data_IF_895177882489
#
_entry.id   IF_895177882489
#
_cell.length_a   1.000
_cell.length_b   1.000
_cell.length_c   1.000
_cell.angle_alpha   90.00
_cell.angle_beta   90.00
_cell.angle_gamma   90.00
#
_symmetry.space_group_name_H-M   'P 1'
#
loop_
_entity.id
_entity.type
_entity.pdbx_description
1 polymer ?
#
# COMPACT_ATOMS: atom_id res chain seq x y z
N UNK A 1 9.89 51.23 -10.61
CA UNK A 1 9.28 50.57 -11.81
C UNK A 1 10.16 49.31 -12.47
N UNK A 2 10.03 48.27 -12.44
CA UNK A 2 8.81 47.46 -12.38
C UNK A 2 8.66 46.44 -11.65
N UNK A 3 7.41 45.86 -11.29
CA UNK A 3 6.77 44.76 -11.15
C UNK A 3 6.64 43.28 -12.02
N UNK A 4 6.35 42.00 -12.24
CA UNK A 4 4.83 41.46 -11.05
C UNK A 4 5.42 39.90 -10.91
N UNK A 5 5.18 39.72 -9.59
CA UNK A 5 4.30 38.84 -9.24
C UNK A 5 2.81 38.43 -9.89
N UNK A 6 2.18 37.26 -9.92
CA UNK A 6 1.59 36.37 -8.99
C UNK A 6 1.25 35.30 -9.03
N UNK A 7 0.70 34.37 -8.10
CA UNK A 7 -0.07 32.90 -7.98
C UNK A 7 0.53 31.84 -8.43
N UNK A 8 0.06 30.79 -7.72
CA UNK A 8 -1.00 30.29 -6.96
C UNK A 8 -0.09 28.83 -5.98
N UNK A 9 -0.55 28.82 -4.71
CA UNK A 9 -0.59 27.85 -3.66
C UNK A 9 -1.50 26.48 -4.22
N UNK A 10 -1.37 25.49 -4.18
CA UNK A 10 -2.48 24.43 -3.49
C UNK A 10 -1.67 23.25 -2.71
N UNK A 11 -2.46 23.63 -1.22
CA UNK A 11 -2.73 22.85 -0.03
C UNK A 11 -1.74 22.00 0.22
N UNK A 12 -1.18 21.21 1.40
CA UNK A 12 -2.17 21.65 3.22
C UNK A 12 -2.88 21.96 3.03
N UNK A 13 -3.55 20.38 3.35
CA UNK A 13 -4.49 19.92 4.08
C UNK A 13 -4.78 19.66 5.18
N UNK A 14 -4.78 20.61 5.60
CA UNK A 14 -4.76 21.02 7.07
C UNK A 14 -3.95 20.24 8.37
N UNK A 15 -2.78 21.12 8.84
CA UNK A 15 -2.55 21.17 10.30
C UNK A 15 -0.95 21.19 10.42
N UNK A 16 -0.18 21.97 9.41
CA UNK A 16 1.16 22.21 9.86
C UNK A 16 1.72 23.36 9.10
N UNK A 17 1.58 24.56 9.47
CA UNK A 17 2.08 25.76 8.79
C UNK A 17 3.65 26.20 9.41
N UNK A 18 4.72 25.82 9.75
CA UNK A 18 5.85 26.21 9.63
C UNK A 18 6.76 25.78 9.36
N UNK A 19 8.01 26.07 8.25
CA UNK A 19 9.69 25.29 8.15
C UNK A 19 10.25 25.43 9.57
N UNK A 20 10.15 26.32 10.51
CA UNK A 20 10.23 25.93 12.02
C UNK A 20 9.90 24.26 12.50
N UNK A 21 8.69 24.01 12.16
CA UNK A 21 8.02 23.18 12.76
C UNK A 21 8.70 21.91 12.13
N UNK A 22 8.95 21.50 10.79
CA UNK A 22 9.80 20.95 10.24
C UNK A 22 10.83 20.42 10.62
N UNK A 23 12.12 21.71 10.96
CA UNK A 23 13.10 21.76 11.63
C UNK A 23 13.30 21.06 13.16
N UNK A 24 12.09 21.56 13.64
CA UNK A 24 11.95 20.98 15.06
C UNK A 24 11.25 19.92 15.80
N UNK A 25 10.84 18.77 14.42
CA UNK A 25 10.93 17.70 14.36
C UNK A 25 11.85 16.66 13.98
N UNK A 26 12.98 17.28 13.25
CA UNK A 26 13.92 16.25 12.84
C UNK A 26 14.49 16.31 14.91
N UNK A 27 14.89 17.17 15.10
CA UNK A 27 15.33 17.67 16.46
C UNK A 27 14.39 16.76 17.53
N UNK A 28 13.63 16.40 17.40
CA UNK A 28 12.85 15.50 18.04
C UNK A 28 13.12 14.18 18.26
N UNK A 29 13.58 13.84 16.77
CA UNK A 29 13.87 12.06 16.58
C UNK A 29 15.49 11.80 17.56
N UNK A 30 16.34 12.81 17.26
CA UNK A 30 17.86 12.99 18.13
C UNK A 30 17.80 13.07 19.42
N UNK A 31 16.36 13.13 20.06
CA UNK A 31 15.89 13.25 21.81
C UNK A 31 15.60 12.14 21.89
N UNK A 32 15.06 11.43 21.41
CA UNK A 32 14.63 9.97 21.73
C UNK A 32 15.15 8.72 21.99
N UNK A 33 14.98 8.58 23.43
CA UNK A 33 15.55 6.95 24.48
C UNK A 33 14.58 6.40 23.59
N UNK A 34 15.45 5.12 22.98
CA UNK A 34 14.73 3.84 23.04
C UNK A 34 15.25 2.45 23.94
N UNK A 35 14.00 2.82 24.72
CA UNK A 35 14.48 1.43 25.75
C UNK A 35 13.80 0.23 25.73
N UNK A 36 13.48 -0.36 24.94
CA UNK A 36 12.77 -1.28 24.76
C UNK A 36 11.20 -1.34 24.20
N UNK A 37 10.03 -1.13 24.46
CA UNK A 37 8.84 -0.65 23.90
C UNK A 37 8.28 0.49 23.91
N UNK A 38 9.18 1.46 24.16
CA UNK A 38 8.74 2.63 24.43
C UNK A 38 9.81 3.63 23.50
N UNK A 39 9.04 4.82 22.99
CA UNK A 39 9.91 5.96 22.87
C UNK A 39 9.42 7.55 23.53
N UNK A 40 10.08 7.95 24.16
CA UNK A 40 9.86 9.03 25.28
C UNK A 40 10.43 10.51 24.59
N UNK A 41 9.70 11.64 24.18
CA UNK A 41 9.83 12.84 24.25
C UNK A 41 9.67 13.57 24.69
N UNK A 42 10.79 14.30 25.46
CA UNK A 42 10.52 15.37 26.22
C UNK A 42 9.74 16.58 26.37
N UNK A 43 9.14 16.80 27.07
CA UNK A 43 8.42 18.39 27.41
C UNK A 43 8.54 19.42 26.81
N UNK A 44 7.66 20.42 26.38
CA UNK A 44 6.69 20.32 26.05
C UNK A 44 6.31 19.81 24.64
N UNK A 45 5.22 19.05 24.88
CA UNK A 45 4.76 18.03 24.03
C UNK A 45 2.95 18.16 23.95
N UNK A 46 2.58 18.35 22.61
CA UNK A 46 0.97 18.01 22.41
C UNK A 46 0.53 17.16 22.24
N UNK A 47 -0.84 16.78 22.78
CA UNK A 47 -1.66 15.46 22.20
C UNK A 47 -1.17 14.84 20.66
N UNK A 48 -1.27 16.10 20.10
CA UNK A 48 -1.04 15.88 18.32
C UNK A 48 -0.30 15.56 18.17
N UNK A 49 1.33 16.00 19.04
CA UNK A 49 2.60 15.77 18.49
C UNK A 49 2.72 13.95 18.94
N UNK A 50 2.27 13.82 20.28
CA UNK A 50 2.48 12.03 19.96
C UNK A 50 1.30 11.17 19.34
N UNK A 51 0.27 11.88 18.90
CA UNK A 51 -0.52 11.02 18.13
C UNK A 51 0.43 11.07 16.95
N UNK A 52 1.13 11.85 16.51
CA UNK A 52 1.70 11.84 15.30
C UNK A 52 3.31 11.30 15.27
N UNK A 53 4.11 11.13 16.52
CA UNK A 53 4.70 10.34 16.99
C UNK A 53 4.40 8.64 17.02
N UNK A 54 3.57 8.12 17.53
CA UNK A 54 2.78 7.19 17.11
C UNK A 54 2.50 6.35 15.67
N UNK A 55 1.99 7.73 15.23
CA UNK A 55 1.79 6.65 13.94
C UNK A 55 2.92 6.68 12.58
N UNK A 56 3.99 7.14 13.51
CA UNK A 56 5.49 6.93 12.51
C UNK A 56 6.47 5.89 13.29
N UNK A 57 5.79 5.28 14.11
CA UNK A 57 6.41 3.91 14.47
C UNK A 57 5.55 2.49 14.51
N UNK A 58 6.19 1.46 14.39
CA UNK A 58 5.74 0.26 13.72
C UNK A 58 4.97 -0.42 14.90
N UNK A 59 4.06 -0.80 14.43
CA UNK A 59 3.16 -1.37 15.27
C UNK A 59 2.60 -0.40 16.62
N UNK A 60 2.43 0.92 16.62
CA UNK A 60 2.31 1.87 17.57
C UNK A 60 0.82 1.68 17.33
N UNK A 61 0.23 1.33 18.84
CA UNK A 61 -1.46 1.27 18.89
C UNK A 61 -1.87 2.40 19.46
N UNK A 62 -1.26 3.10 19.85
CA UNK A 62 -1.28 4.11 21.04
C UNK A 62 -0.54 5.07 21.45
N UNK A 63 -0.76 5.91 22.33
CA UNK A 63 0.16 6.95 23.05
C UNK A 63 0.15 7.21 24.54
N UNK A 64 0.68 7.63 25.71
CA UNK A 64 0.39 8.22 26.83
C UNK A 64 1.14 9.62 26.54
N UNK A 65 0.30 10.90 26.83
CA UNK A 65 0.92 11.90 27.11
C UNK A 65 1.09 13.01 28.77
N UNK A 66 2.49 12.84 29.17
CA UNK A 66 2.22 13.18 30.27
C UNK A 66 2.35 14.54 30.40
N UNK A 67 2.40 15.62 31.55
CA UNK A 67 2.70 17.05 31.07
C UNK A 67 4.19 16.91 31.81
N UNK A 68 4.55 16.20 32.54
CA UNK A 68 6.19 16.39 33.27
C UNK A 68 7.03 15.25 32.49
N UNK A 69 6.49 14.09 32.00
CA UNK A 69 7.38 13.07 31.03
C UNK A 69 7.16 13.15 29.68
N UNK A 70 6.36 13.68 29.26
CA UNK A 70 6.06 14.54 27.86
C UNK A 70 5.11 12.77 26.96
N UNK A 71 5.45 12.79 26.05
CA UNK A 71 4.73 11.68 25.26
C UNK A 71 5.58 10.14 25.32
N UNK A 72 4.60 9.49 25.17
CA UNK A 72 5.20 8.38 25.25
C UNK A 72 4.27 7.30 24.34
N UNK A 73 4.99 6.65 23.35
CA UNK A 73 4.52 5.82 22.35
C UNK A 73 4.04 4.33 23.23
N UNK A 74 3.12 3.66 22.91
CA UNK A 74 2.68 2.13 23.15
C UNK A 74 2.50 1.52 22.00
N UNK A 75 3.38 0.23 21.84
CA UNK A 75 3.60 -0.22 20.80
C UNK A 75 2.38 -1.56 21.32
N UNK A 76 2.37 -2.74 20.43
CA UNK A 76 1.48 -3.58 20.54
C UNK A 76 1.54 -4.32 22.17
N UNK A 77 2.50 -4.01 22.19
CA UNK A 77 2.11 -4.93 24.45
C UNK A 77 1.76 -4.06 25.06
N UNK A 78 2.35 -3.02 25.26
CA UNK A 78 1.64 -2.11 25.92
C UNK A 78 0.57 -1.57 25.72
N UNK A 79 -0.32 -1.94 25.33
CA UNK A 79 -1.85 -1.20 24.79
C UNK A 79 -2.45 -2.03 26.20
N UNK A 80 -2.25 -2.91 26.79
CA UNK A 80 -2.62 -3.70 28.03
C UNK A 80 -2.46 -2.67 29.45
N UNK A 81 -1.10 -2.40 29.39
CA UNK A 81 -0.50 -1.70 30.39
C UNK A 81 -1.09 -0.10 30.41
N UNK A 82 -1.70 0.42 29.70
CA UNK A 82 -2.36 1.85 29.74
C UNK A 82 -3.12 2.46 30.75
N UNK A 83 -3.27 1.34 31.92
CA UNK A 83 -4.30 1.75 33.01
C UNK A 83 -3.30 1.56 34.38
N UNK A 84 -2.32 2.13 34.80
CA UNK A 84 -1.86 1.87 35.62
C UNK A 84 -1.19 3.04 36.30
N UNK A 85 -1.86 3.99 37.02
CA UNK A 85 -1.02 4.95 37.75
C UNK A 85 -1.25 6.31 36.89
N UNK A 86 -1.72 6.92 36.56
CA UNK A 86 -2.36 8.00 36.06
C UNK A 86 -1.70 9.22 36.95
N UNK A 87 -0.66 9.77 36.44
CA UNK A 87 -0.20 10.89 36.72
C UNK A 87 -1.60 12.09 36.61
N UNK A 88 -1.99 13.16 37.46
CA UNK A 88 -3.36 13.83 36.82
C UNK A 88 -2.62 14.63 35.78
N UNK A 89 -3.70 14.83 34.84
CA UNK A 89 -3.42 15.45 33.77
C UNK A 89 -2.73 14.54 32.33
N UNK A 90 -2.36 13.42 32.53
CA UNK A 90 -1.74 12.46 31.60
C UNK A 90 -3.51 12.00 30.55
N UNK A 91 -2.95 12.35 29.51
CA UNK A 91 -3.95 11.77 28.50
C UNK A 91 -3.52 10.72 27.79
N UNK A 92 -4.25 9.67 27.23
CA UNK A 92 -4.00 8.12 26.56
C UNK A 92 -4.99 8.32 24.93
N UNK A 93 -4.65 8.34 24.14
CA UNK A 93 -5.37 8.45 22.65
C UNK A 93 -4.75 6.66 21.99
N UNK A 94 -5.69 6.15 21.69
CA UNK A 94 -5.36 5.02 20.19
C UNK A 94 -5.01 5.58 18.71
N UNK A 95 -4.08 5.11 17.94
CA UNK A 95 -3.83 5.58 17.42
C UNK A 95 -4.71 4.41 15.61
N UNK A 96 -5.59 4.63 15.02
CA UNK A 96 -6.43 3.37 14.11
C UNK A 96 -4.86 3.36 12.79
N UNK A 97 -5.62 2.39 12.47
CA UNK A 97 -4.58 1.49 11.25
C UNK A 97 -5.19 2.25 9.69
N UNK A 98 -3.99 2.61 9.23
CA UNK A 98 -3.84 3.52 8.19
C UNK A 98 -4.14 2.34 7.19
N UNK A 99 -4.08 0.95 7.11
CA UNK A 99 -3.45 -0.14 5.89
C UNK A 99 -3.80 -1.43 6.45
N UNK A 100 -3.89 -2.09 5.66
CA UNK A 100 -4.17 -4.09 6.40
C UNK A 100 -2.68 -4.65 7.36
N UNK A 101 -1.73 -3.88 6.52
CA UNK A 101 -0.63 -4.23 7.59
C UNK A 101 -0.24 -3.74 8.74
N UNK A 102 -0.62 -2.34 9.03
CA UNK A 102 -0.77 -1.64 10.06
C UNK A 102 -1.48 -2.24 11.16
N UNK A 103 -2.66 -2.71 10.46
CA UNK A 103 -3.99 -3.39 11.18
C UNK A 103 -3.62 -4.70 11.74
N UNK A 104 -3.02 -5.53 11.19
CA UNK A 104 -2.09 -6.83 11.70
C UNK A 104 -1.05 -6.64 12.72
N UNK A 105 -0.21 -5.60 12.85
CA UNK A 105 0.32 -5.21 13.69
C UNK A 105 0.22 -4.67 15.14
N UNK A 106 -1.23 -4.19 14.95
CA UNK A 106 -1.98 -3.74 15.82
C UNK A 106 -2.74 -4.61 16.44
N UNK A 107 -3.32 -6.27 15.52
CA UNK A 107 -4.44 -7.42 16.21
C UNK A 107 -3.71 -8.16 15.61
N UNK A 108 -3.11 -9.42 15.66
CA UNK A 108 -2.82 -10.48 15.30
C UNK A 108 -3.65 -11.58 14.80
N UNK A 109 -4.81 -11.40 15.80
CA UNK A 109 -5.77 -12.32 15.36
C UNK A 109 -6.62 -11.05 14.02
N UNK A 110 -6.15 -10.04 13.76
CA UNK A 110 -7.20 -9.51 12.80
C UNK A 110 -7.65 -10.46 11.40
N UNK A 111 -8.80 -10.57 11.08
CA UNK A 111 -9.70 -11.46 10.12
C UNK A 111 -9.24 -10.56 9.08
N UNK A 112 -8.93 -11.52 8.43
CA UNK A 112 -9.53 -11.13 6.74
C UNK A 112 -11.00 -10.64 6.41
N UNK A 113 -10.60 -9.46 5.09
CA UNK A 113 -11.86 -9.42 4.68
C UNK A 113 -12.44 -7.74 4.30
N UNK A 114 -13.09 -7.27 3.80
CA UNK A 114 -13.70 -6.05 3.50
C UNK A 114 -13.39 -4.74 4.48
N UNK A 115 -12.38 -4.01 4.72
CA UNK A 115 -12.42 -3.22 5.44
C UNK A 115 -12.19 -1.70 5.29
N UNK A 116 -12.64 -0.50 5.96
CA UNK A 116 -11.94 0.85 5.50
C UNK A 116 -10.92 1.54 6.37
N UNK A 117 -9.71 1.28 6.23
CA UNK A 117 -8.62 1.54 7.20
C UNK A 117 -8.70 3.26 7.13
N UNK A 118 -7.76 3.60 8.13
CA UNK A 118 -8.19 5.17 8.22
C UNK A 118 -7.86 5.75 7.28
N UNK A 119 -8.33 7.38 6.91
CA UNK A 119 -7.61 8.01 5.50
C UNK A 119 -7.85 7.46 4.41
N UNK A 120 -8.66 6.46 4.10
CA UNK A 120 -8.86 5.99 3.28
C UNK A 120 -10.79 6.48 2.66
N UNK A 121 -10.78 7.08 1.54
CA UNK A 121 -12.19 7.27 1.25
C UNK A 121 -13.27 6.24 1.24
N UNK A 122 -12.61 4.86 0.60
CA UNK A 122 -13.15 3.87 0.12
C UNK A 122 -12.74 2.23 0.70
N UNK A 123 -13.35 1.54 1.27
CA UNK A 123 -13.12 0.23 1.75
C UNK A 123 -12.25 -0.75 1.04
N UNK A 124 -11.11 -1.29 1.12
CA UNK A 124 -10.28 -2.33 0.57
C UNK A 124 -10.82 -3.87 1.06
N UNK A 125 -10.20 -4.56 0.68
CA UNK A 125 -10.20 -6.05 0.81
C UNK A 125 -8.62 -6.58 1.46
N UNK A 126 -8.40 -6.89 2.80
CA UNK A 126 -7.84 -6.69 3.32
C UNK A 126 -7.64 -8.59 3.71
N UNK A 127 -6.31 -9.28 3.30
CA UNK A 127 -5.31 -10.27 3.26
C UNK A 127 -4.61 -10.76 4.62
N UNK A 128 -5.18 -11.24 5.25
CA UNK A 128 -4.24 -11.24 6.82
C UNK A 128 -4.01 -12.39 7.41
N UNK A 129 -4.16 -13.52 6.35
CA UNK A 129 -3.70 -14.88 6.64
C UNK A 129 -2.85 -14.99 5.98
N UNK A 130 -2.65 -14.66 4.77
CA UNK A 130 -1.66 -15.40 3.47
C UNK A 130 -0.35 -15.13 3.24
N UNK A 131 0.96 -15.73 3.17
CA UNK A 131 1.87 -15.17 3.41
C UNK A 131 2.62 -13.76 4.08
N UNK A 132 2.04 -14.20 5.53
CA UNK A 132 2.28 -13.55 5.97
C UNK A 132 1.30 -12.21 6.91
N UNK A 133 0.48 -12.44 6.08
CA UNK A 133 -0.78 -11.26 5.77
C UNK A 133 -0.47 -10.02 5.86
N UNK A 134 -1.67 -9.01 6.36
CA UNK A 134 -1.16 -7.47 6.28
C UNK A 134 -1.89 -6.63 4.30
N UNK A 135 -2.27 -7.90 3.31
CA UNK A 135 -1.64 -7.63 2.09
C UNK A 135 -3.38 -6.41 1.81
N UNK A 136 -2.91 -5.76 1.16
CA UNK A 136 -4.28 -4.58 0.70
C UNK A 136 -4.42 -5.29 -1.28
N UNK A 137 -5.62 -5.18 -1.51
CA UNK A 137 -6.34 -5.54 -2.62
C UNK A 137 -6.39 -4.53 -3.28
N UNK A 138 -5.33 -3.94 -4.23
CA UNK A 138 -5.79 -2.71 -5.20
C UNK A 138 -6.58 -3.45 -6.35
N UNK A 139 -6.33 -4.42 -6.97
CA UNK A 139 -7.27 -4.60 -8.21
C UNK A 139 -7.33 -6.73 -8.35
N UNK A 140 -8.85 -6.37 -9.03
CA UNK A 140 -8.94 -7.66 -9.10
C UNK A 140 -9.70 -7.75 -10.61
N UNK A 141 -8.89 -8.55 -11.28
CA UNK A 141 -9.25 -8.37 -12.66
C UNK A 141 -10.06 -9.76 -13.03
N UNK A 142 -11.44 -9.83 -12.75
CA UNK A 142 -12.13 -10.71 -12.95
C UNK A 142 -12.96 -10.95 -14.99
N UNK A 143 -12.90 -10.07 -15.34
CA UNK A 143 -13.07 -9.80 -16.70
C UNK A 143 -12.16 -8.69 -17.44
N UNK A 144 -12.27 -8.96 -19.09
CA UNK A 144 -11.24 -8.29 -20.18
C UNK A 144 -12.08 -7.24 -20.61
N UNK A 145 -11.59 -6.02 -20.65
CA UNK A 145 -12.43 -5.29 -21.64
C UNK A 145 -12.45 -3.54 -21.14
N UNK A 146 -11.72 -3.29 -20.68
CA UNK A 146 -11.28 -2.38 -19.07
C UNK A 146 -11.57 -0.94 -19.97
N UNK A 147 -11.80 0.10 -19.31
CA UNK A 147 -11.26 1.55 -19.85
C UNK A 147 -9.65 1.83 -19.28
N UNK A 148 -9.32 2.65 -19.72
CA UNK A 148 -8.10 3.66 -18.54
C UNK A 148 -8.67 4.17 -17.48
N UNK A 149 -10.00 4.89 -17.39
CA UNK A 149 -10.37 5.20 -16.40
C UNK A 149 -10.52 4.03 -15.50
N UNK A 150 -11.13 2.96 -15.69
CA UNK A 150 -12.05 1.35 -15.13
C UNK A 150 -11.08 1.19 -14.18
N UNK A 151 -9.21 0.76 -14.96
CA UNK A 151 -8.19 0.26 -14.26
C UNK A 151 -8.02 1.35 -13.07
N UNK A 152 -7.95 2.64 -13.21
CA UNK A 152 -7.53 3.07 -12.16
C UNK A 152 -8.89 3.08 -10.73
N UNK A 153 -9.84 3.09 -11.14
CA UNK A 153 -11.18 2.92 -10.22
C UNK A 153 -12.18 2.48 -11.27
N UNK A 154 -12.83 1.49 -10.46
CA UNK A 154 -13.89 0.21 -11.00
C UNK A 154 -14.35 -0.23 -9.58
N UNK A 155 -15.67 -0.30 -9.18
CA UNK A 155 -16.81 -0.54 -8.04
C UNK A 155 -15.74 -0.83 -6.70
N UNK A 156 -15.09 0.38 -6.74
CA UNK A 156 -13.91 1.22 -5.65
C UNK A 156 -14.92 0.96 -4.23
N UNK A 157 -16.24 0.80 -4.08
CA UNK A 157 -16.99 0.47 -2.73
C UNK A 157 -17.20 -0.76 -2.69
N UNK A 158 -17.12 -2.01 -3.46
CA UNK A 158 -17.12 -3.28 -3.54
C UNK A 158 -15.98 -4.04 -3.70
N UNK A 159 -14.82 -3.90 -3.02
CA UNK A 159 -13.71 -4.78 -3.04
C UNK A 159 -13.93 -6.28 -2.82
N UNK A 160 -13.59 -6.88 -4.41
CA UNK A 160 -14.27 -8.77 -4.65
C UNK A 160 -13.00 -9.57 -5.01
N UNK A 161 -13.07 -10.55 -4.72
CA UNK A 161 -11.78 -11.69 -4.97
C UNK A 161 -12.44 -12.16 -6.11
N UNK A 162 -13.51 -12.01 -6.72
CA UNK A 162 -14.24 -13.17 -7.91
C UNK A 162 -15.37 -11.84 -8.58
N UNK A 163 -14.84 -10.35 -8.55
CA UNK A 163 -15.58 -9.69 -9.51
C UNK A 163 -14.87 -8.44 -9.47
N UNK A 164 -15.08 -7.94 -10.63
CA UNK A 164 -14.05 -6.52 -11.35
C UNK A 164 -13.84 -5.63 -9.99
N UNK A 165 -12.87 -5.33 -9.40
CA UNK A 165 -12.87 -4.05 -8.58
C UNK A 165 -11.01 -3.17 -9.06
N UNK A 166 -11.17 -1.92 -9.09
CA UNK A 166 -10.20 -1.20 -9.12
C UNK A 166 -10.06 0.32 -7.57
N UNK A 167 -8.72 -0.11 -6.99
CA UNK A 167 -8.84 1.16 -6.33
C UNK A 167 -7.28 1.65 -6.32
N UNK A 168 -6.88 1.07 -7.67
CA UNK A 168 -5.82 1.42 -8.09
C UNK A 168 -5.37 2.71 -7.99
N UNK A 169 -5.98 4.10 -8.32
CA UNK A 169 -5.46 5.07 -8.15
C UNK A 169 -5.25 5.80 -6.39
N UNK A 170 -5.64 4.97 -5.31
CA UNK A 170 -5.40 5.05 -3.98
C UNK A 170 -4.05 4.44 -3.77
N UNK A 171 -3.15 3.46 -4.45
CA UNK A 171 -2.08 2.37 -4.33
C UNK A 171 -1.22 3.30 -3.37
N UNK A 172 -0.53 4.81 -4.01
CA UNK A 172 0.50 5.85 -3.92
C UNK A 172 0.01 5.75 -1.89
N UNK A 173 -1.10 5.94 -1.42
CA UNK A 173 -1.58 6.21 -0.30
C UNK A 173 -1.05 4.59 0.71
N UNK A 174 -0.17 3.94 0.20
CA UNK A 174 0.15 3.21 0.86
C UNK A 174 1.98 3.20 0.96
N UNK A 175 2.59 3.75 0.11
CA UNK A 175 3.75 4.35 0.06
C UNK A 175 3.93 5.63 0.89
N UNK A 176 2.95 6.19 1.54
CA UNK A 176 2.93 7.53 2.42
C UNK A 176 3.37 6.32 3.64
N UNK A 177 3.38 5.30 4.31
CA UNK A 177 3.31 4.41 4.87
C UNK A 177 4.43 3.68 5.35
N UNK A 178 5.21 3.49 4.25
CA UNK A 178 6.31 2.36 4.24
C UNK A 178 7.68 2.59 4.53
N UNK A 179 7.52 3.61 5.13
CA UNK A 179 8.64 4.43 6.24
C UNK A 179 10.36 3.89 5.82
N UNK A 180 10.46 3.86 4.36
CA UNK A 180 11.77 3.97 3.83
C UNK A 180 12.31 2.63 3.47
N UNK A 181 11.16 1.48 4.09
CA UNK A 181 11.38 0.16 4.03
C UNK A 181 10.89 -0.62 2.42
N UNK A 182 11.29 -1.84 2.33
CA UNK A 182 10.56 -2.35 0.90
C UNK A 182 9.35 -2.30 1.11
N UNK A 183 8.97 -2.62 -0.27
CA UNK A 183 7.32 -2.75 -0.74
C UNK A 183 7.40 -4.38 -1.51
N UNK A 184 6.02 -4.88 -0.87
CA UNK A 184 5.96 -6.17 -1.38
C UNK A 184 4.40 -5.79 -2.07
N UNK A 185 4.70 -6.57 -3.09
CA UNK A 185 3.42 -6.89 -3.88
C UNK A 185 3.24 -8.23 -4.25
N UNK A 186 2.24 -9.17 -4.33
CA UNK A 186 1.44 -10.55 -4.71
C UNK A 186 0.58 -10.50 -6.08
N UNK A 187 1.25 -11.35 -7.09
CA UNK A 187 0.11 -11.28 -8.08
C UNK A 187 0.09 -12.81 -8.12
N UNK A 188 -1.59 -12.81 -8.30
CA UNK A 188 -2.28 -14.45 -8.65
C UNK A 188 -2.86 -14.07 -9.60
N UNK A 189 -2.69 -15.26 -10.49
CA UNK A 189 -3.94 -15.18 -11.71
C UNK A 189 -4.36 -16.43 -11.43
N UNK A 190 -5.31 -16.59 -12.25
CA UNK A 190 -6.45 -17.99 -12.16
C UNK A 190 -7.11 -18.48 -10.71
N UNK A 191 -7.18 -17.38 -10.15
CA UNK A 191 -7.76 -17.18 -9.11
C UNK A 191 -8.92 -17.27 -8.46
N UNK A 192 -9.64 -18.00 -9.11
CA UNK A 192 -11.16 -18.14 -9.53
C UNK A 192 -10.81 -19.73 -9.20
N UNK A 193 -9.76 -20.92 -9.53
CA UNK A 193 -9.41 -21.80 -9.40
C UNK A 193 -8.79 -22.47 -8.07
N UNK A 194 -8.19 -21.12 -7.35
CA UNK A 194 -7.31 -21.45 -6.23
C UNK A 194 -6.38 -19.93 -5.75
N UNK A 195 -6.09 -19.58 -4.88
CA UNK A 195 -5.11 -18.71 -4.67
C UNK A 195 -3.97 -19.45 -4.71
N UNK A 196 -2.60 -18.31 -4.82
CA UNK A 196 -1.04 -18.82 -5.17
C UNK A 196 -1.18 -19.22 -5.98
N UNK A 197 -1.77 -19.06 -7.58
CA UNK A 197 -1.72 -19.83 -8.65
C UNK A 197 -1.05 -18.82 -9.46
N UNK A 198 0.29 -19.28 -10.40
CA UNK A 198 0.66 -18.34 -12.38
C UNK A 198 1.19 -16.78 -11.24
N UNK A 199 1.72 -16.93 -10.59
CA UNK A 199 2.24 -15.38 -9.85
C UNK A 199 3.18 -15.50 -8.89
N UNK A 200 3.49 -14.57 -8.17
CA UNK A 200 4.57 -14.94 -6.93
C UNK A 200 4.24 -13.58 -6.39
N UNK A 201 5.01 -13.31 -5.26
CA UNK A 201 5.29 -12.66 -4.52
C UNK A 201 7.05 -11.90 -4.94
N UNK A 202 7.47 -10.69 -4.82
CA UNK A 202 7.87 -10.07 -5.61
C UNK A 202 8.19 -9.14 -4.42
N UNK A 203 9.54 -7.98 -4.50
CA UNK A 203 9.86 -6.96 -3.54
C UNK A 203 10.60 -5.68 -4.09
N UNK A 204 10.65 -4.74 -3.92
CA UNK A 204 11.36 -3.65 -4.35
C UNK A 204 11.68 -2.80 -3.23
N UNK A 205 12.73 -2.01 -3.53
CA UNK A 205 13.01 -0.60 -2.72
C UNK A 205 11.63 -0.14 -2.81
N UNK A 206 12.03 1.20 -1.75
CA UNK A 206 10.93 2.62 -1.73
C UNK A 206 11.14 2.76 -3.31
N UNK A 207 9.23 3.38 -3.75
CA UNK A 207 9.16 3.79 -5.27
C UNK A 207 8.46 4.59 -4.80
N UNK A 208 8.69 6.00 -6.11
CA UNK A 208 7.79 6.70 -5.81
C UNK A 208 6.52 7.28 -5.72
N UNK A 209 6.08 5.84 -7.07
CA UNK A 209 4.40 5.32 -7.44
C UNK A 209 4.75 4.09 -7.78
N UNK A 210 3.65 3.81 -7.52
CA UNK A 210 2.49 2.38 -7.49
C UNK A 210 2.38 1.79 -9.09
N UNK A 211 2.33 2.84 -9.80
CA UNK A 211 1.34 3.20 -10.91
C UNK A 211 2.02 3.18 -12.28
N UNK A 212 3.27 3.93 -11.82
CA UNK A 212 3.99 4.30 -13.21
C UNK A 212 5.37 3.21 -13.09
N UNK A 213 5.62 2.92 -14.30
CA UNK A 213 6.67 2.00 -14.50
C UNK A 213 7.39 2.29 -13.67
N UNK A 214 7.99 1.30 -13.85
CA UNK A 214 10.18 1.25 -12.34
C UNK A 214 10.52 0.26 -12.85
N UNK A 215 11.31 0.33 -13.30
CA UNK A 215 12.32 -0.92 -12.76
C UNK A 215 14.20 -0.59 -12.08
N UNK A 216 14.59 -1.35 -11.66
CA UNK A 216 15.89 -0.68 -10.62
C UNK A 216 16.60 -2.25 -10.28
N UNK A 217 18.13 -1.98 -9.85
CA UNK A 217 17.98 -2.46 -8.64
C UNK A 217 17.64 -2.59 -7.66
N UNK A 218 17.58 -4.21 -6.65
CA UNK A 218 17.12 -4.56 -5.59
C UNK A 218 15.83 -5.12 -5.72
N UNK A 219 14.86 -5.03 -6.91
CA UNK A 219 14.03 -5.93 -7.32
C UNK A 219 14.08 -7.35 -7.45
N UNK A 220 13.18 -8.40 -6.42
CA UNK A 220 13.23 -9.82 -6.36
C UNK A 220 12.10 -10.22 -5.78
N UNK A 221 11.86 -11.69 -6.76
CA UNK A 221 10.64 -12.24 -6.60
C UNK A 221 11.30 -13.17 -5.52
N UNK A 222 10.43 -12.88 -4.18
CA UNK A 222 10.21 -13.79 -2.88
C UNK A 222 10.11 -15.05 -3.29
N UNK A 223 8.66 -15.13 -3.37
CA UNK A 223 8.24 -16.58 -3.39
C UNK A 223 6.99 -16.51 -5.32
N UNK A 224 7.75 -17.63 -5.52
CA UNK A 224 7.29 -18.10 -7.42
C UNK A 224 5.70 -18.84 -6.51
N UNK A 225 4.96 -18.56 -7.33
CA UNK A 225 3.89 -19.41 -7.65
C UNK A 225 3.52 -19.97 -8.62
N UNK A 226 3.28 -21.45 -8.80
CA UNK A 226 3.58 -22.13 -9.92
C UNK A 226 4.39 -22.05 -10.79
N UNK A 227 4.45 -22.76 -12.29
CA UNK A 227 6.01 -22.82 -12.65
C UNK A 227 5.96 -22.15 -14.06
N UNK A 228 6.78 -21.16 -13.74
CA UNK A 228 7.01 -20.32 -14.87
C UNK A 228 8.57 -19.55 -14.75
N UNK A 229 9.14 -18.81 -15.79
CA UNK A 229 10.38 -18.23 -15.96
C UNK A 229 10.06 -16.58 -16.35
N UNK A 230 11.34 -16.24 -16.19
CA UNK A 230 10.98 -14.97 -16.24
C UNK A 230 11.74 -14.81 -18.05
N UNK A 231 11.11 -14.09 -19.04
CA UNK A 231 11.41 -14.10 -20.28
C UNK A 231 10.27 -12.73 -20.78
N UNK A 232 10.66 -12.36 -22.07
CA UNK A 232 9.38 -11.23 -22.41
C UNK A 232 8.07 -11.58 -22.94
N UNK A 233 7.94 -12.58 -22.79
CA UNK A 233 6.37 -13.51 -22.91
C UNK A 233 5.72 -14.27 -21.39
N UNK A 234 6.29 -13.33 -20.30
CA UNK A 234 5.99 -14.17 -18.87
C UNK A 234 5.85 -12.86 -18.64
N UNK A 235 5.32 -12.85 -17.21
CA UNK A 235 5.25 -11.61 -15.97
C UNK A 235 6.67 -10.97 -15.92
N UNK A 236 6.62 -9.88 -15.77
CA UNK A 236 8.23 -9.08 -15.40
C UNK A 236 8.27 -9.08 -13.95
N UNK A 237 9.88 -8.75 -14.06
CA UNK A 237 10.60 -8.41 -12.59
C UNK A 237 10.15 -7.02 -12.22
N UNK A 238 8.73 -6.31 -12.44
CA UNK A 238 8.60 -5.17 -11.99
C UNK A 238 6.74 -5.14 -11.22
N UNK A 239 6.76 -4.26 -10.47
CA UNK A 239 5.68 -3.53 -10.25
C UNK A 239 4.58 -3.32 -11.06
N UNK A 240 3.13 -3.49 -11.17
CA UNK A 240 2.33 -3.63 -12.26
C UNK A 240 2.15 -2.13 -12.53
N UNK A 241 2.48 -1.67 -13.37
CA UNK A 241 2.37 0.07 -14.16
C UNK A 241 1.27 -0.01 -15.18
N UNK A 242 0.67 1.27 -15.08
CA UNK A 242 -0.23 1.82 -16.60
C UNK A 242 0.53 1.71 -17.55
N UNK A 243 -0.11 1.18 -18.33
CA UNK A 243 0.57 1.24 -19.68
C UNK A 243 0.05 2.77 -20.42
N UNK A 244 0.67 3.46 -20.85
CA UNK A 244 0.98 5.18 -21.33
C UNK A 244 0.66 4.86 -22.76
N UNK A 245 0.80 3.56 -23.53
CA UNK A 245 0.56 3.51 -24.75
C UNK A 245 -0.87 2.50 -25.07
N UNK A 246 -1.56 2.44 -24.37
CA UNK A 246 -2.26 1.69 -24.03
C UNK A 246 -3.65 1.34 -25.48
N UNK A 247 -3.65 2.40 -25.88
CA UNK A 247 -4.35 2.78 -26.90
C UNK A 247 -4.14 1.92 -28.08
N UNK A 248 -2.53 2.01 -27.99
CA UNK A 248 -1.92 1.05 -29.38
C UNK A 248 -1.74 -0.48 -28.85
N UNK A 249 -1.50 -0.73 -27.88
CA UNK A 249 -1.20 -1.92 -26.85
C UNK A 249 -2.32 -2.82 -26.78
N UNK A 250 -3.01 -2.34 -26.02
CA UNK A 250 -4.27 -3.07 -25.51
C UNK A 250 -4.35 -3.35 -24.01
N UNK A 251 -3.00 -3.23 -23.92
CA UNK A 251 -2.54 -3.64 -22.19
C UNK A 251 -2.98 -2.10 -21.43
N UNK A 252 -3.91 -2.81 -20.62
CA UNK A 252 -3.71 -1.36 -19.46
C UNK A 252 -3.28 -1.41 -18.21
N UNK A 253 -2.99 -2.70 -17.69
CA UNK A 253 -2.44 -2.69 -16.53
C UNK A 253 -1.40 -4.16 -16.29
N UNK A 254 -0.12 -3.57 -16.71
CA UNK A 254 1.19 -4.83 -16.78
C UNK A 254 1.67 -4.86 -16.32
N UNK A 255 2.61 -5.89 -16.28
CA UNK A 255 4.43 -5.99 -15.24
C UNK A 255 5.24 -6.55 -16.39
N UNK A 256 5.31 -6.18 -17.63
CA UNK A 256 6.84 -6.43 -18.84
C UNK A 256 6.18 -5.47 -19.38
N UNK A 257 7.39 -4.67 -20.21
CA UNK A 257 6.85 -3.79 -21.52
C UNK A 257 7.86 -4.52 -22.84
N UNK A 258 7.69 -5.91 -22.69
CA UNK A 258 8.54 -6.69 -23.75
C UNK A 258 7.55 -7.18 -25.00
N UNK A 259 5.97 -7.77 -24.57
CA UNK A 259 5.36 -8.55 -25.48
C UNK A 259 3.68 -8.28 -24.27
N UNK A 260 2.61 -8.77 -25.27
CA UNK A 260 1.44 -8.98 -24.72
C UNK A 260 1.20 -9.64 -23.25
N UNK A 261 2.42 -10.70 -22.98
CA UNK A 261 2.44 -11.34 -21.73
C UNK A 261 2.41 -10.52 -20.55
N UNK A 262 2.44 -11.20 -19.31
CA UNK A 262 2.54 -10.63 -17.88
C UNK A 262 1.02 -9.07 -17.99
N UNK A 263 0.23 -9.63 -18.59
CA UNK A 263 -0.65 -8.47 -18.57
C UNK A 263 -2.29 -8.66 -17.77
N UNK A 264 -2.32 -7.73 -16.11
CA UNK A 264 -3.13 -7.89 -15.40
C UNK A 264 -4.85 -7.54 -16.57
N UNK A 265 -4.37 -6.24 -16.72
CA UNK A 265 -5.77 -6.12 -17.41
C UNK A 265 -5.68 -5.75 -18.84
N UNK A 266 -5.80 -5.86 -19.72
CA UNK A 266 -6.36 -6.08 -21.54
C UNK A 266 -7.96 -5.23 -21.61
N UNK A 267 -7.43 -4.02 -22.56
CA UNK A 267 -8.50 -2.90 -22.91
C UNK A 267 -9.39 -3.31 -23.49
N UNK A 268 -10.41 -2.53 -23.78
CA UNK A 268 -11.68 -3.23 -24.68
C UNK A 268 -10.83 -2.96 -26.64
N UNK A 269 -11.40 -3.37 -27.00
CA UNK A 269 -11.25 -3.35 -28.60
C UNK A 269 -9.77 -3.61 -28.33
N UNK A 270 -8.98 -4.41 -27.48
CA UNK A 270 -7.11 -5.05 -27.61
C UNK A 270 -7.40 -5.68 -28.94
N UNK A 271 -6.03 -5.75 -29.73
CA UNK A 271 -5.76 -6.21 -31.04
C UNK A 271 -5.88 -8.05 -30.68
N UNK A 272 -6.00 -8.80 -29.10
CA UNK A 272 -5.89 -9.71 -28.47
C UNK A 272 -7.42 -10.34 -28.24
N UNK A 273 -8.60 -9.50 -28.47
CA UNK A 273 -9.85 -9.03 -27.70
C UNK A 273 -10.14 -10.55 -27.80
N UNK A 274 -10.61 -11.28 -27.75
CA UNK A 274 -11.16 -13.00 -27.73
C UNK A 274 -10.50 -14.04 -27.85
N UNK A 275 -9.07 -13.68 -27.83
CA UNK A 275 -7.74 -14.79 -27.95
C UNK A 275 -7.59 -15.23 -26.75
N UNK A 276 -7.44 -14.61 -25.63
CA UNK A 276 -7.40 -15.05 -24.00
C UNK A 276 -8.91 -15.16 -23.55
N UNK A 277 -8.97 -15.83 -22.19
CA UNK A 277 -10.30 -15.65 -21.51
C UNK A 277 -10.19 -14.01 -20.90
N UNK A 278 -9.44 -14.11 -20.18
CA UNK A 278 -9.33 -12.34 -19.63
C UNK A 278 -7.95 -11.34 -20.26
N UNK A 279 -6.65 -11.70 -20.24
CA UNK A 279 -5.76 -10.94 -20.60
C UNK A 279 -4.31 -11.96 -21.12
N UNK A 280 -3.47 -11.87 -21.69
CA UNK A 280 -2.53 -12.51 -21.65
C UNK A 280 -1.34 -13.15 -20.96
N UNK A 281 -0.85 -13.60 -20.05
CA UNK A 281 -0.23 -14.33 -18.99
C UNK A 281 0.71 -14.47 -18.90
N UNK A 282 1.11 -15.88 -19.39
CA UNK A 282 2.44 -16.67 -19.45
C UNK A 282 2.39 -17.41 -20.77
N UNK A 283 3.14 -17.56 -22.17
CA UNK A 283 3.09 -18.23 -23.10
C UNK A 283 3.92 -19.77 -22.69
N UNK A 284 3.14 -20.62 -23.20
CA UNK A 284 3.60 -21.86 -23.32
C UNK A 284 2.73 -22.73 -21.85
N UNK A 285 3.05 -22.04 -20.73
CA UNK A 285 2.55 -22.13 -19.39
C UNK A 285 0.93 -22.25 -18.95
N UNK A 286 0.85 -20.65 -18.76
CA UNK A 286 -0.51 -20.29 -18.49
C UNK A 286 -0.81 -19.38 -19.44
N UNK A 287 -1.41 -19.38 -20.52
CA UNK A 287 -1.50 -18.31 -21.72
C UNK A 287 -2.71 -17.48 -21.40
N UNK A 288 -3.37 -18.09 -20.50
CA UNK A 288 -4.57 -17.24 -20.00
C UNK A 288 -4.74 -16.78 -18.59
N UNK A 289 -4.57 -15.10 -18.37
CA UNK A 289 -4.85 -14.85 -16.77
C UNK A 289 -5.57 -15.41 -16.07
N UNK A 290 -7.13 -15.75 -16.70
CA UNK A 290 -8.13 -15.50 -15.61
C UNK A 290 -8.25 -14.68 -15.18
N UNK A 291 -8.91 -15.23 -13.55
CA UNK A 291 -9.29 -13.76 -12.46
C UNK A 291 -8.13 -13.38 -12.14
N UNK A 292 -7.02 -12.27 -12.04
CA UNK A 292 -5.89 -11.85 -11.29
C UNK A 292 -6.06 -11.17 -10.41
N UNK A 293 -5.76 -11.55 -9.22
CA UNK A 293 -5.38 -10.42 -8.14
C UNK A 293 -4.15 -9.78 -8.04
N UNK A 294 -4.03 -8.51 -7.38
CA UNK A 294 -2.94 -7.75 -7.63
C UNK A 294 -3.10 -7.02 -6.16
N UNK A 295 -2.16 -7.65 -5.06
CA UNK A 295 -2.06 -6.85 -3.78
C UNK A 295 -1.02 -6.38 -3.55
N UNK A 296 -0.80 -5.32 -2.58
CA UNK A 296 0.49 -4.36 -2.09
C UNK A 296 0.03 -4.34 -0.38
N UNK A 297 1.22 -4.64 0.02
CA UNK A 297 2.13 -5.01 1.53
C UNK A 297 3.24 -3.81 1.77
N UNK A 298 3.02 -2.34 2.25
CA UNK A 298 3.70 -1.94 2.75
C UNK A 298 4.78 -2.72 4.34
N UNK A 299 6.20 -2.72 4.54
CA UNK A 299 6.82 -2.44 5.61
C UNK A 299 7.17 -1.80 6.42
#
# INVERSE_FOLDING_TARGET
>A
MPLPCPLLLLLCGYLCQSPAAARRFELLTDQAIINGSMMTVAPPVTVTQCAALCSRLSGCGGFNRSPTAGCVALLRDSLRFSYRREEPGTVSGTVPAFSCHQRLLLNREAPSGVQRPFGWPVPVYCDQKLDGGGWTLLVTAATAGWTDVQVMVRNEEEPSLSADYSALRRANRLLNHARGGDIFYRLEAQAQTGRRQWGGIFTTPQLESLILQGSGPGWSLVEQFGTWNFNDRSIGNEVAYIDQESSLSGMLLRTSNRDEFGTIVSAVGAPHEGQFLHSPWIEGEMPDSGTVLYWVREN
#
